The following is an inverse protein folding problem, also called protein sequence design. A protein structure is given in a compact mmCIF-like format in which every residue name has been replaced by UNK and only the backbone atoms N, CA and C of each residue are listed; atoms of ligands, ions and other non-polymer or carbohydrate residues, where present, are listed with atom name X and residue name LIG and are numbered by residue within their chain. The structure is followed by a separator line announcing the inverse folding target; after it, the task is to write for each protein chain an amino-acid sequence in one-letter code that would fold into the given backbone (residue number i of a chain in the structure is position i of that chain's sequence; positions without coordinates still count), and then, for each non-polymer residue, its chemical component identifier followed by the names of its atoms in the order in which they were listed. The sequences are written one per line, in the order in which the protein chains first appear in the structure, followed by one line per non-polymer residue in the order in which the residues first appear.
data_IF_824393936735
#
_entry.id   IF_824393936735
#
_cell.length_a   1.000
_cell.length_b   1.000
_cell.length_c   1.000
_cell.angle_alpha   90.00
_cell.angle_beta   90.00
_cell.angle_gamma   90.00
#
_symmetry.space_group_name_H-M   'P 1'
#
loop_
_entity.id
_entity.type
_entity.pdbx_description
1 polymer ?
#
# COMPACT_ATOMS: atom_id res chain seq x y z
N UNK A 1 -14.73 -28.75 -6.22
CA UNK A 1 -15.04 -27.48 -6.02
C UNK A 1 -14.42 -27.09 -4.51
N UNK A 2 -13.29 -27.03 -4.36
CA UNK A 2 -12.99 -26.31 -3.23
C UNK A 2 -11.74 -25.21 -4.06
N UNK A 3 -12.27 -23.81 -4.42
CA UNK A 3 -11.11 -22.81 -4.00
C UNK A 3 -11.35 -22.48 -2.67
N UNK A 4 -10.76 -22.84 -2.04
CA UNK A 4 -10.16 -22.59 -0.71
C UNK A 4 -9.79 -20.78 -0.99
N UNK A 5 -11.17 -20.28 -0.04
CA UNK A 5 -10.78 -18.90 0.05
C UNK A 5 -9.35 -18.41 0.15
N UNK A 6 -8.92 -17.85 -1.07
CA UNK A 6 -7.29 -17.22 -1.65
C UNK A 6 -7.71 -16.14 -0.14
N UNK A 7 -6.24 -15.86 0.25
CA UNK A 7 -6.42 -14.70 1.46
C UNK A 7 -6.65 -13.79 0.93
N UNK A 8 -7.69 -12.57 1.37
CA UNK A 8 -7.57 -11.31 0.96
C UNK A 8 -6.86 -10.29 1.79
N UNK A 9 -6.44 -9.16 1.20
CA UNK A 9 -6.07 -8.36 2.13
C UNK A 9 -6.91 -7.66 3.22
N UNK A 10 -6.63 -7.36 4.43
CA UNK A 10 -7.32 -6.64 5.41
C UNK A 10 -7.78 -5.45 5.39
N UNK A 11 -6.38 -5.09 4.71
CA UNK A 11 -6.72 -3.06 4.69
C UNK A 11 -6.21 -3.02 2.89
N UNK A 12 -5.81 -1.86 2.38
CA UNK A 12 -5.54 -1.05 0.97
C UNK A 12 -4.79 0.19 1.42
N UNK A 13 -3.52 0.33 1.15
CA UNK A 13 -3.02 1.86 0.96
C UNK A 13 -2.64 2.00 -0.02
N UNK A 14 -3.34 3.37 -0.62
CA UNK A 14 -3.63 4.10 -1.59
C UNK A 14 -2.15 5.46 -1.03
N UNK A 15 -1.28 5.53 -2.24
CA UNK A 15 -0.10 6.50 -2.42
C UNK A 15 0.26 7.49 -3.20
N UNK A 16 0.02 8.45 -3.58
CA UNK A 16 0.20 9.17 -4.59
C UNK A 16 1.43 9.00 -5.43
N UNK A 17 1.30 8.86 -6.96
CA UNK A 17 2.07 8.35 -7.59
C UNK A 17 3.85 9.15 -7.59
N UNK A 18 3.25 10.46 -7.39
CA UNK A 18 4.78 11.63 -6.71
C UNK A 18 5.31 11.33 -5.92
N UNK A 19 4.60 9.97 -4.74
CA UNK A 19 5.58 9.89 -3.65
C UNK A 19 5.77 8.48 -3.44
N UNK A 20 5.89 7.51 -4.81
CA UNK A 20 5.87 6.36 -4.42
C UNK A 20 7.57 6.05 -4.74
N UNK A 21 8.12 5.24 -4.08
CA UNK A 21 9.99 5.12 -4.19
C UNK A 21 9.93 3.50 -3.41
N UNK A 22 10.68 2.78 -3.95
CA UNK A 22 11.11 1.60 -3.89
C UNK A 22 10.84 1.05 -2.27
N UNK A 23 11.53 2.19 -1.36
CA UNK A 23 11.62 1.85 0.25
C UNK A 23 10.43 2.43 0.90
N UNK A 24 8.93 2.90 0.14
CA UNK A 24 8.04 3.35 0.66
C UNK A 24 7.55 2.07 1.59
N UNK A 25 7.41 0.58 1.56
CA UNK A 25 6.91 -0.25 2.28
C UNK A 25 7.86 -0.27 4.11
N UNK A 26 9.33 0.09 3.39
CA UNK A 26 9.95 -0.09 5.37
C UNK A 26 9.83 1.09 5.86
N UNK A 27 9.52 2.19 5.19
CA UNK A 27 9.09 3.82 6.27
C UNK A 27 7.74 3.29 6.64
N UNK A 28 6.84 3.28 5.75
CA UNK A 28 5.57 2.98 5.91
C UNK A 28 5.27 1.94 7.41
N UNK A 29 6.36 0.83 7.42
CA UNK A 29 6.07 -0.03 8.41
C UNK A 29 7.11 0.12 9.97
N UNK A 30 8.23 0.82 9.71
CA UNK A 30 8.69 1.74 10.74
C UNK A 30 8.05 2.78 11.32
N UNK A 31 7.46 3.34 10.82
CA UNK A 31 6.72 4.48 11.44
C UNK A 31 5.72 3.55 11.74
N UNK A 32 4.26 3.17 11.31
CA UNK A 32 3.24 1.92 11.89
C UNK A 32 3.62 0.97 13.35
N UNK A 33 4.97 0.61 13.46
CA UNK A 33 5.40 0.28 14.73
C UNK A 33 5.85 0.43 15.76
N UNK A 34 6.40 2.26 15.48
CA UNK A 34 6.65 3.38 16.30
C UNK A 34 5.44 4.10 17.21
N UNK A 35 4.29 4.08 15.63
CA UNK A 35 3.08 4.70 16.69
C UNK A 35 2.83 3.31 16.96
N UNK A 36 2.63 1.91 17.00
CA UNK A 36 2.32 1.06 17.61
C UNK A 36 2.61 0.88 18.92
N UNK A 37 3.83 0.90 19.17
CA UNK A 37 4.76 1.58 20.40
C UNK A 37 4.51 2.23 21.64
N UNK A 38 4.06 3.69 20.69
CA UNK A 38 3.92 4.94 21.60
C UNK A 38 2.72 5.05 21.94
N UNK A 39 1.63 4.40 21.65
CA UNK A 39 0.06 4.77 21.85
C UNK A 39 -0.24 2.96 22.43
N UNK A 40 -0.11 2.48 22.62
CA UNK A 40 -0.64 0.23 22.30
C UNK A 40 0.79 -0.05 22.87
N UNK A 41 2.07 0.38 24.06
CA UNK A 41 2.91 -0.65 24.00
C UNK A 41 2.71 -1.64 24.28
N UNK A 42 1.43 -1.32 25.57
CA UNK A 42 1.07 -2.73 26.15
C UNK A 42 -0.22 -3.12 25.81
N UNK A 43 -0.78 -4.70 26.57
CA UNK A 43 -2.11 -4.93 26.40
C UNK A 43 -3.31 -3.65 26.95
N UNK A 44 -2.96 -3.15 28.11
CA UNK A 44 -3.45 -1.88 28.63
C UNK A 44 -3.71 -1.21 27.99
N UNK A 45 -2.57 -0.54 27.15
CA UNK A 45 -2.61 0.88 26.60
C UNK A 45 -3.40 0.55 25.16
N UNK A 46 -3.00 -0.45 24.40
CA UNK A 46 -4.11 -1.60 23.34
C UNK A 46 -5.40 -1.15 23.51
N UNK A 47 -6.38 -1.95 24.52
CA UNK A 47 -7.14 -2.09 25.10
C UNK A 47 -7.85 -0.83 25.28
N UNK A 48 -7.07 0.27 26.15
CA UNK A 48 -7.79 1.78 25.90
C UNK A 48 -7.89 2.21 24.72
N UNK A 49 -6.98 2.22 23.81
CA UNK A 49 -6.66 3.15 22.63
C UNK A 49 -8.17 2.65 21.95
N UNK A 50 -8.46 1.33 21.89
CA UNK A 50 -9.21 0.79 21.34
C UNK A 50 -10.55 0.66 22.11
N UNK A 51 -10.85 1.01 22.87
CA UNK A 51 -11.99 1.18 23.84
C UNK A 51 -12.82 -0.64 24.29
N UNK A 52 -11.59 -1.37 24.12
CA UNK A 52 -11.72 -2.74 24.50
C UNK A 52 -11.75 -2.82 25.92
N UNK A 53 -12.25 -3.80 26.33
CA UNK A 53 -12.15 -4.81 27.55
C UNK A 53 -11.20 -5.56 27.93
N UNK A 54 -10.24 -5.58 28.86
CA UNK A 54 -8.63 -6.19 28.98
C UNK A 54 -9.02 -7.86 29.25
N UNK A 55 -9.19 -8.55 28.45
CA UNK A 55 -9.12 -9.92 28.27
C UNK A 55 -8.23 -10.95 27.56
N UNK A 56 -8.75 -12.18 27.02
CA UNK A 56 -7.40 -12.93 26.62
C UNK A 56 -7.32 -12.63 25.31
N UNK A 57 -8.88 -12.55 24.93
CA UNK A 57 -8.98 -12.02 23.32
C UNK A 57 -8.27 -11.30 23.01
N UNK A 58 -8.06 -9.84 23.75
CA UNK A 58 -7.46 -8.40 23.94
C UNK A 58 -5.81 -8.57 23.20
N UNK A 59 -5.71 -9.58 24.38
CA UNK A 59 -4.13 -10.01 24.57
C UNK A 59 -3.40 -10.70 23.03
N UNK A 60 -4.28 -12.02 22.89
CA UNK A 60 -4.13 -12.47 21.74
C UNK A 60 -4.34 -11.89 20.42
N UNK A 61 -5.43 -10.54 20.21
CA UNK A 61 -5.35 -9.16 19.57
C UNK A 61 -4.00 -8.56 19.06
N UNK A 62 -3.65 -8.23 20.57
CA UNK A 62 -2.45 -7.78 20.28
C UNK A 62 -1.04 -7.84 19.83
N UNK A 63 -0.86 -9.18 20.28
CA UNK A 63 0.28 -9.85 20.08
C UNK A 63 -0.01 -10.68 18.31
N UNK A 64 -0.32 -10.40 17.55
CA UNK A 64 -1.67 -10.49 16.24
C UNK A 64 -1.04 -9.58 15.16
N UNK A 65 -1.39 -8.45 15.70
CA UNK A 65 -1.41 -7.11 16.07
C UNK A 65 -0.01 -6.95 15.84
N UNK A 66 1.04 -6.62 16.69
CA UNK A 66 2.44 -6.78 16.16
C UNK A 66 3.12 -7.54 15.69
N UNK A 67 3.02 -9.08 15.79
CA UNK A 67 3.48 -9.62 14.76
C UNK A 67 3.22 -8.86 13.37
N UNK A 68 2.06 -8.76 12.63
CA UNK A 68 1.65 -8.42 11.47
C UNK A 68 2.62 -7.30 10.85
N UNK A 69 2.12 -6.01 11.94
CA UNK A 69 3.00 -4.67 11.95
C UNK A 69 4.68 -5.12 11.29
N UNK A 70 5.07 -6.29 12.39
CA UNK A 70 6.80 -6.25 12.11
C UNK A 70 6.96 -7.30 10.60
N UNK A 71 5.94 -8.29 10.31
CA UNK A 71 6.01 -9.12 9.54
C UNK A 71 5.55 -8.64 7.86
N UNK A 72 4.14 -8.42 8.06
CA UNK A 72 3.65 -7.43 6.70
C UNK A 72 3.30 -6.09 7.21
N UNK A 73 3.77 -5.15 7.44
CA UNK A 73 2.87 -3.65 7.92
C UNK A 73 1.56 -3.17 6.85
N UNK A 74 2.13 -3.57 5.62
CA UNK A 74 1.31 -3.16 4.25
C UNK A 74 0.80 -4.60 3.59
N UNK A 75 -0.22 -5.20 3.39
CA UNK A 75 -0.94 -5.91 2.74
C UNK A 75 -1.14 -5.43 1.27
N UNK A 76 -1.62 -5.09 1.18
CA UNK A 76 -2.08 -3.93 -0.49
C UNK A 76 -2.20 -2.89 -0.04
N UNK A 77 -0.80 -2.28 -1.65
CA UNK A 77 -0.43 -0.95 -2.01
C UNK A 77 -0.79 -0.89 -3.30
N UNK A 78 -1.77 0.39 -3.58
CA UNK A 78 -1.74 1.11 -4.59
C UNK A 78 -0.73 2.29 -5.17
N UNK A 79 -0.22 2.18 -6.22
CA UNK A 79 0.38 3.70 -6.49
C UNK A 79 -0.77 4.34 -7.05
N UNK A 80 -1.20 5.31 -6.74
CA UNK A 80 -2.39 6.40 -7.09
C UNK A 80 -2.25 7.43 -7.70
N UNK A 81 -2.51 7.36 -9.00
CA UNK A 81 -2.87 8.48 -10.18
C UNK A 81 -4.08 9.16 -10.52
N UNK A 82 -5.14 8.83 -9.26
CA UNK A 82 -6.33 9.61 -9.09
C UNK A 82 -5.93 10.66 -8.37
N UNK A 83 -7.01 10.60 -7.10
CA UNK A 83 -7.02 11.88 -6.76
C UNK A 83 -5.62 12.48 -5.30
N UNK A 84 -4.97 11.25 -5.28
CA UNK A 84 -3.46 11.18 -4.59
C UNK A 84 -2.66 11.95 -4.98
N UNK A 85 -2.27 11.24 -6.44
CA UNK A 85 -1.71 12.00 -7.26
C UNK A 85 -1.86 13.81 -7.45
N UNK A 86 -3.21 14.41 -7.42
CA UNK A 86 -3.78 14.94 -7.94
C UNK A 86 -3.81 15.56 -9.51
N UNK A 87 -4.25 16.71 -9.39
CA UNK A 87 -4.18 17.46 -10.49
C UNK A 87 -2.71 17.62 -11.69
N UNK A 88 -2.05 17.13 -12.72
CA UNK A 88 -1.00 16.80 -13.23
C UNK A 88 -1.52 17.03 -14.87
N UNK A 89 -0.74 17.80 -15.77
CA UNK A 89 -0.54 17.77 -16.61
C UNK A 89 -0.34 16.27 -17.78
N UNK A 90 -0.54 15.79 -18.66
CA UNK A 90 -0.38 14.56 -19.36
C UNK A 90 1.32 13.80 -19.32
N UNK A 91 2.12 15.66 -19.86
CA UNK A 91 3.82 15.09 -19.33
C UNK A 91 4.01 14.70 -17.96
N UNK A 92 3.25 15.33 -17.19
CA UNK A 92 3.80 14.99 -15.36
C UNK A 92 3.64 13.57 -14.64
N UNK A 93 2.01 13.39 -15.43
CA UNK A 93 1.67 12.02 -15.44
C UNK A 93 2.14 11.02 -15.87
N UNK A 94 2.84 10.97 -17.47
CA UNK A 94 3.70 10.34 -17.81
C UNK A 94 5.00 10.33 -17.06
N UNK A 95 5.76 10.88 -17.23
CA UNK A 95 6.87 10.89 -16.03
C UNK A 95 6.69 10.15 -14.97
N UNK A 96 5.44 10.43 -14.16
CA UNK A 96 5.32 9.80 -12.65
C UNK A 96 4.97 8.45 -12.69
N UNK A 97 4.68 7.63 -13.98
CA UNK A 97 4.53 6.60 -14.46
C UNK A 97 5.47 5.67 -15.43
N UNK A 98 6.73 5.92 -15.48
CA UNK A 98 7.75 5.87 -16.02
C UNK A 98 8.83 5.62 -14.60
N UNK A 99 8.44 6.65 -14.11
CA UNK A 99 9.93 6.76 -12.35
C UNK A 99 8.64 5.53 -11.43
N UNK A 100 7.25 5.26 -11.36
CA UNK A 100 6.54 4.66 -10.68
C UNK A 100 7.03 3.39 -11.06
N UNK A 101 6.99 2.66 -12.38
CA UNK A 101 7.30 1.40 -12.74
C UNK A 101 8.98 1.21 -12.70
N UNK A 102 9.67 2.28 -12.53
CA UNK A 102 11.20 1.25 -12.40
C UNK A 102 11.53 1.34 -10.52
N UNK A 103 10.81 2.15 -9.62
CA UNK A 103 10.74 2.42 -8.57
C UNK A 103 10.20 0.74 -7.98
N UNK A 104 9.02 0.56 -8.78
CA UNK A 104 8.34 -0.72 -8.55
C UNK A 104 9.49 -2.14 -9.46
N UNK A 105 10.20 -1.89 -10.01
CA UNK A 105 11.34 -2.97 -10.21
C UNK A 105 12.28 -3.06 -9.54
N UNK A 106 12.90 -1.95 -8.90
CA UNK A 106 13.67 -1.86 -8.57
C UNK A 106 13.41 -2.54 -6.40
N UNK A 107 11.66 -1.81 -6.21
CA UNK A 107 11.00 -2.97 -5.11
C UNK A 107 11.03 -4.55 -5.52
N UNK A 108 10.57 -5.09 -6.46
CA UNK A 108 10.74 -6.30 -7.07
C UNK A 108 11.65 -6.98 -6.83
N UNK A 109 13.04 -6.57 -7.29
CA UNK A 109 14.21 -7.01 -7.44
C UNK A 109 15.13 -6.93 -5.85
N UNK A 110 14.72 -6.29 -5.13
CA UNK A 110 14.72 -6.49 -3.69
C UNK A 110 13.51 -6.96 -2.53
N UNK A 111 12.37 -7.68 -3.32
CA UNK A 111 11.63 -8.32 -2.30
C UNK A 111 10.85 -7.54 -1.34
N UNK A 112 10.91 -6.38 -1.78
CA UNK A 112 10.07 -5.58 -0.79
C UNK A 112 8.44 -5.18 -0.65
N UNK A 113 8.13 -5.30 -2.00
CA UNK A 113 6.42 -5.57 -2.31
C UNK A 113 5.97 -5.87 -1.68
N UNK A 114 4.76 -5.52 -0.87
CA UNK A 114 3.68 -5.99 -0.38
C UNK A 114 2.87 -6.94 -0.84
N UNK A 115 2.27 -8.31 -0.79
CA UNK A 115 1.61 -9.15 -0.96
C UNK A 115 0.79 -8.86 -2.14
N UNK A 116 -0.15 -7.93 -1.80
CA UNK A 116 -0.91 -7.52 -2.92
C UNK A 116 -0.22 -6.05 -3.22
N UNK A 117 -0.06 -5.75 -4.75
CA UNK A 117 0.52 -4.25 -4.56
C UNK A 117 -0.34 -4.16 -6.81
N UNK A 118 -0.45 -2.83 -6.92
CA UNK A 118 -0.73 -2.23 -7.88
C UNK A 118 -0.80 -0.82 -7.95
N UNK A 119 -1.37 -0.25 -9.43
CA UNK A 119 -1.98 0.78 -9.80
C UNK A 119 -3.41 1.33 -9.71
N UNK A 120 -3.64 2.60 -9.06
CA UNK A 120 -5.27 3.10 -9.36
C UNK A 120 -4.38 4.18 -10.64
N UNK A 121 -5.28 4.12 -11.91
CA UNK A 121 -5.28 4.85 -12.64
C UNK A 121 -6.67 5.23 -12.91
N UNK A 122 -6.93 6.71 -13.04
CA UNK A 122 -7.93 7.45 -13.16
C UNK A 122 -9.30 6.20 -13.83
N UNK A 123 -10.54 7.25 -13.65
CA UNK A 123 -11.70 6.01 -14.15
C UNK A 123 -11.89 5.80 -16.16
N UNK A 124 -11.98 4.76 -16.87
CA UNK A 124 -12.17 4.08 -17.57
C UNK A 124 -13.80 4.98 -18.37
N UNK A 125 -14.09 6.38 -18.23
CA UNK A 125 -15.22 6.93 -18.44
C UNK A 125 -14.57 8.41 -18.56
N UNK A 126 -15.84 9.24 -19.82
CA UNK A 126 -15.26 10.36 -20.06
C UNK A 126 -14.26 10.60 -20.48
N UNK A 127 -14.17 12.14 -20.05
CA UNK A 127 -12.52 12.33 -20.58
C UNK A 127 -11.69 11.56 -20.13
N UNK A 128 -11.21 10.84 -19.14
CA UNK A 128 -9.78 10.23 -19.10
C UNK A 128 -9.80 8.86 -19.28
N UNK A 129 -10.56 8.10 -20.54
CA UNK A 129 -10.19 7.19 -20.77
C UNK A 129 -8.65 6.84 -21.44
N UNK A 130 -8.97 7.99 -22.40
CA UNK A 130 -7.18 8.20 -22.95
C UNK A 130 -6.18 8.46 -22.08
N UNK A 131 -6.47 9.11 -21.06
CA UNK A 131 -5.01 9.77 -20.04
C UNK A 131 -5.16 7.85 -19.13
N UNK A 132 -6.52 7.11 -18.72
CA UNK A 132 -5.99 6.11 -17.59
C UNK A 132 -5.34 4.96 -18.87
N UNK A 133 -5.67 4.65 -20.17
CA UNK A 133 -4.70 3.73 -21.06
C UNK A 133 -3.49 4.16 -21.21
N UNK A 134 -3.40 5.49 -21.38
CA UNK A 134 -1.62 5.90 -21.46
C UNK A 134 -1.07 5.60 -20.13
N UNK A 135 -1.38 6.23 -18.95
CA UNK A 135 -0.89 5.61 -18.31
C UNK A 135 -0.21 4.52 -17.91
N UNK A 136 -1.25 3.65 -17.65
CA UNK A 136 -1.06 2.27 -17.73
C UNK A 136 -0.41 1.43 -18.20
N UNK A 137 -0.83 1.82 -20.06
CA UNK A 137 0.59 1.65 -20.81
C UNK A 137 1.88 1.72 -20.93
N UNK A 138 2.09 3.00 -20.26
CA UNK A 138 3.58 3.60 -19.81
C UNK A 138 4.08 2.34 -18.88
N UNK A 139 3.27 2.44 -17.67
CA UNK A 139 3.50 2.10 -16.34
C UNK A 139 4.02 0.65 -16.71
N UNK A 140 3.22 -0.30 -17.59
CA UNK A 140 2.93 -1.70 -18.26
C UNK A 140 4.15 -1.87 -18.62
N UNK A 141 4.65 -1.43 -19.36
CA UNK A 141 5.77 -0.83 -20.79
C UNK A 141 7.17 -1.26 -20.08
N UNK A 142 7.15 0.41 -19.30
CA UNK A 142 8.38 0.38 -18.51
C UNK A 142 8.87 -0.25 -17.44
N UNK A 143 7.88 -1.06 -16.79
CA UNK A 143 7.98 -2.10 -15.89
C UNK A 143 8.54 -4.23 -16.44
N UNK A 144 7.97 -3.97 -17.61
CA UNK A 144 8.02 -5.60 -18.32
C UNK A 144 9.45 -5.41 -19.31
N UNK A 145 10.15 -4.20 -19.00
CA UNK A 145 11.28 -4.23 -20.64
C UNK A 145 12.46 -4.26 -19.69
#
# INVERSE_FOLDING_TARGET
MNELLSRQPIHVVYGGAQLFQAGTFVKIGELARKTFELYAGDVSEFAAAFELVKNEITSIVYERVKAKLKNEPVEDYRIDFEDGFGYRTDAEEDEAAIICAKETALAMDGKLLPEYFGIRVKPYSGEFVERSFRTLSIYLRELLT
#
